data_IF_420046218227
#
_entry.id   IF_420046218227
#
_cell.length_a   1.000
_cell.length_b   1.000
_cell.length_c   1.000
_cell.angle_alpha   90.00
_cell.angle_beta   90.00
_cell.angle_gamma   90.00
#
_symmetry.space_group_name_H-M   'P 1'
#
loop_
_entity.id
_entity.type
_entity.pdbx_description
1 polymer ?
#
# COMPACT_ATOMS: atom_id res chain seq x y z
N UNK A 1 0.42 -7.33 -4.30
CA UNK A 1 -0.70 -6.08 -3.89
C UNK A 1 -1.49 -6.31 -2.45
N UNK A 2 -2.63 -7.26 -3.57
CA UNK A 2 -3.52 -7.60 -2.52
C UNK A 2 -3.35 -8.19 -1.37
N UNK A 3 -2.18 -9.69 -1.32
CA UNK A 3 -1.75 -10.13 -0.64
C UNK A 3 -0.90 -9.11 0.62
N UNK A 4 0.09 -8.28 0.09
CA UNK A 4 0.91 -7.42 0.25
C UNK A 4 -0.09 -6.18 1.23
N UNK A 5 -1.20 -5.57 0.97
CA UNK A 5 -1.78 -5.28 1.65
C UNK A 5 -2.60 -5.62 2.78
N UNK A 6 -2.81 -7.14 2.90
CA UNK A 6 -3.91 -7.69 3.71
C UNK A 6 -2.83 -8.07 4.97
N UNK A 7 -1.23 -8.69 4.30
CA UNK A 7 -0.38 -8.66 5.52
C UNK A 7 -0.15 -7.91 6.33
N UNK A 8 -0.05 -6.19 5.69
CA UNK A 8 -0.23 -4.73 6.50
C UNK A 8 -1.46 -4.34 7.05
N UNK A 9 -2.70 -4.93 6.49
CA UNK A 9 -3.61 -4.96 7.83
C UNK A 9 -3.46 -5.60 8.88
N UNK A 10 -3.18 -7.02 8.58
CA UNK A 10 -3.46 -8.08 10.06
C UNK A 10 -1.57 -7.67 11.26
N UNK A 11 -0.84 -6.91 10.18
CA UNK A 11 0.01 -6.12 11.29
C UNK A 11 -0.33 -4.73 11.59
N UNK A 12 -1.81 -4.53 11.44
CA UNK A 12 -2.25 -3.68 11.67
C UNK A 12 -1.36 -2.19 10.99
N UNK A 13 -0.82 -1.96 10.68
CA UNK A 13 0.12 -1.03 10.16
C UNK A 13 -0.78 0.07 9.63
N UNK A 14 -0.25 1.33 10.07
CA UNK A 14 -0.95 2.65 9.56
C UNK A 14 -1.32 2.87 8.30
N UNK A 15 -2.41 2.92 7.48
CA UNK A 15 -2.21 3.64 6.23
C UNK A 15 -2.64 4.92 6.22
N UNK A 16 -1.97 5.86 4.52
CA UNK A 16 -2.17 7.05 5.15
C UNK A 16 -3.27 7.41 3.51
N UNK A 17 -3.21 6.38 2.52
CA UNK A 17 -4.03 6.41 1.77
C UNK A 17 -3.96 4.69 1.49
N UNK A 18 -5.12 4.26 1.14
CA UNK A 18 -5.27 3.34 1.07
C UNK A 18 -5.86 2.72 -0.30
N UNK A 19 -4.81 1.95 -1.41
CA UNK A 19 -5.62 1.80 -2.43
C UNK A 19 -6.06 2.92 -3.66
N UNK A 20 -4.88 3.88 -3.83
CA UNK A 20 -4.88 4.77 -4.90
C UNK A 20 -5.13 3.83 -6.50
N UNK A 21 -6.47 3.44 -7.03
CA UNK A 21 -5.83 3.30 -8.53
C UNK A 21 -5.62 4.41 -9.40
N UNK A 22 -4.43 4.15 -10.59
CA UNK A 22 -4.06 4.75 -11.46
C UNK A 22 -4.36 3.80 -12.75
N UNK A 23 -4.43 4.65 -13.86
CA UNK A 23 -4.75 3.89 -14.78
C UNK A 23 -3.89 2.77 -15.12
N UNK A 24 -2.44 2.64 -14.92
CA UNK A 24 -1.20 1.99 -14.78
C UNK A 24 -1.30 1.17 -13.63
N UNK A 25 -1.34 1.66 -12.66
CA UNK A 25 -0.99 0.89 -11.37
C UNK A 25 -1.74 1.18 -10.34
N UNK A 26 -1.75 0.27 -9.11
CA UNK A 26 -2.04 0.73 -7.45
C UNK A 26 -1.10 0.77 -6.96
N UNK A 27 -1.62 1.90 -5.90
CA UNK A 27 -0.37 2.11 -4.75
C UNK A 27 -1.25 2.18 -3.78
N UNK A 28 -0.65 2.21 -2.74
CA UNK A 28 -1.01 2.27 -0.90
C UNK A 28 0.19 2.94 -0.41
N UNK A 29 -0.11 3.69 0.24
CA UNK A 29 0.69 4.61 1.39
C UNK A 29 0.89 4.01 2.89
N UNK A 30 1.78 3.39 3.07
CA UNK A 30 1.53 2.92 4.90
C UNK A 30 2.47 3.41 5.59
N UNK A 31 2.45 3.92 6.51
CA UNK A 31 3.27 4.72 7.98
C UNK A 31 3.67 3.28 8.59
N UNK A 32 4.88 3.53 8.76
CA UNK A 32 5.72 2.61 10.15
C UNK A 32 5.68 2.97 11.27
N UNK A 33 5.95 2.49 12.66
CA UNK A 33 5.94 3.13 13.91
C UNK A 33 6.69 4.37 13.90
N UNK A 34 7.66 4.75 12.96
CA UNK A 34 8.71 5.81 13.53
C UNK A 34 7.74 6.97 12.87
N UNK A 35 6.65 6.44 11.71
CA UNK A 35 6.17 7.61 10.55
C UNK A 35 6.54 7.74 9.61
N UNK A 36 7.53 7.36 9.50
CA UNK A 36 8.14 7.16 7.62
C UNK A 36 7.10 6.53 6.54
N UNK A 37 6.90 6.94 5.67
CA UNK A 37 5.81 7.19 4.58
C UNK A 37 6.66 5.95 3.80
N UNK A 38 5.78 4.70 3.26
CA UNK A 38 6.54 3.51 2.79
C UNK A 38 5.40 3.58 1.64
N UNK A 39 5.56 3.38 0.16
CA UNK A 39 4.78 3.25 -0.73
C UNK A 39 4.73 1.80 -1.08
N UNK A 40 3.71 1.20 -1.33
CA UNK A 40 3.22 0.07 -2.11
C UNK A 40 2.62 0.02 -3.17
N UNK A 41 3.79 0.10 -4.17
CA UNK A 41 3.80 0.25 -6.01
C UNK A 41 3.13 -1.20 -6.79
N UNK A 42 2.13 -1.07 -7.64
CA UNK A 42 2.63 -2.53 -8.32
C UNK A 42 1.35 -2.26 -9.46
N UNK A 43 2.78 -2.28 -10.56
CA UNK A 43 2.24 -1.76 -12.52
C UNK A 43 0.69 -3.06 -12.45
N UNK A 44 -0.25 -2.34 -13.04
CA UNK A 44 -0.95 -2.75 -13.95
C UNK A 44 -0.48 -3.62 -14.65
N UNK A 45 -0.54 -5.26 -14.99
CA UNK A 45 -0.16 -5.79 -15.88
C UNK A 45 -1.20 -5.74 -17.27
N UNK A 46 -0.05 -5.24 -18.86
CA UNK A 46 -1.20 -4.81 -20.07
C UNK A 46 -1.86 -6.09 -19.85
#
# INVERSE_FOLDING_TARGET
FDAAIKSLKQAKARFAAEGIESQVCWMAVVQDPDGNKIIIHKLKKA
#
